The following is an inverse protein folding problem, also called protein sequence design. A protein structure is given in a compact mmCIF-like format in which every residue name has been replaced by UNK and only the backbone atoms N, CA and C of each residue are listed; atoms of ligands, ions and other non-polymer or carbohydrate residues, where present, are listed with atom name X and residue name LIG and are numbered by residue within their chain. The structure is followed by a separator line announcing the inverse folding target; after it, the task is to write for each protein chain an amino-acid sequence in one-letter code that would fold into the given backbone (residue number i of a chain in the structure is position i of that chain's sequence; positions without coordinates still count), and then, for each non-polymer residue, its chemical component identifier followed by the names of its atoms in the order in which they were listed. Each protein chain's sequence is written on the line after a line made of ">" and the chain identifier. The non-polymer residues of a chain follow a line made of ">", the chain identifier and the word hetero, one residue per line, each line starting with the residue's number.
data_IF_010008451467
#
_entry.id   IF_010008451467
#
_cell.length_a   1.000
_cell.length_b   1.000
_cell.length_c   1.000
_cell.angle_alpha   90.00
_cell.angle_beta   90.00
_cell.angle_gamma   90.00
#
_symmetry.space_group_name_H-M   'P 1'
#
loop_
_entity.id
_entity.type
_entity.pdbx_description
1 polymer ?
#
# COMPACT_ATOMS: atom_id res chain seq x y z
N UNK A 1 89.88 -6.21 11.64
CA UNK A 1 88.77 -7.25 11.05
C UNK A 1 87.91 -7.74 12.50
N UNK A 2 88.20 -7.41 13.33
CA UNK A 2 86.68 -8.26 14.24
C UNK A 2 85.81 -7.59 14.16
N UNK A 3 85.29 -6.04 14.13
CA UNK A 3 84.60 -5.09 14.59
C UNK A 3 83.79 -5.14 13.17
N UNK A 4 84.35 -5.28 11.62
CA UNK A 4 83.37 -5.03 10.52
C UNK A 4 82.85 -6.63 10.10
N UNK A 5 83.49 -7.77 11.03
CA UNK A 5 82.29 -8.90 11.01
C UNK A 5 81.29 -9.18 11.67
N UNK A 6 81.60 -8.45 13.47
CA UNK A 6 80.19 -8.42 13.97
C UNK A 6 78.85 -7.43 13.56
N UNK A 7 80.14 -5.98 12.87
CA UNK A 7 78.50 -4.89 11.93
C UNK A 7 77.64 -5.49 11.16
N UNK A 8 78.65 -6.39 10.14
CA UNK A 8 77.86 -7.44 8.88
C UNK A 8 76.90 -8.17 9.80
N UNK A 9 77.32 -9.39 10.30
CA UNK A 9 76.38 -10.32 10.92
C UNK A 9 75.19 -9.50 11.57
N UNK A 10 75.22 -8.03 12.87
CA UNK A 10 74.39 -7.79 13.19
C UNK A 10 72.92 -7.15 11.80
N UNK A 11 73.48 -6.72 10.70
CA UNK A 11 72.78 -6.62 9.58
C UNK A 11 72.21 -7.33 9.03
N UNK A 12 72.74 -8.30 8.84
CA UNK A 12 72.35 -9.80 8.37
C UNK A 12 71.25 -10.49 9.19
N UNK A 13 71.46 -10.04 10.51
CA UNK A 13 70.28 -10.79 11.63
C UNK A 13 68.75 -9.78 11.33
N UNK A 14 69.14 -8.28 11.38
CA UNK A 14 68.11 -7.37 11.02
C UNK A 14 67.48 -7.32 9.73
N UNK A 15 68.32 -7.89 9.03
CA UNK A 15 67.50 -7.98 7.45
C UNK A 15 66.95 -9.29 7.14
N UNK A 16 67.20 -10.14 8.34
CA UNK A 16 66.48 -11.79 8.35
C UNK A 16 65.33 -11.25 8.93
N UNK A 17 65.77 -11.23 10.55
CA UNK A 17 64.68 -10.70 11.25
C UNK A 17 63.26 -10.03 10.84
N UNK A 18 63.89 -9.00 10.09
CA UNK A 18 62.86 -8.17 9.49
C UNK A 18 61.66 -8.79 7.96
N UNK A 19 63.11 -9.97 7.34
CA UNK A 19 62.39 -10.70 6.30
C UNK A 19 61.20 -11.72 7.18
N UNK A 20 61.56 -12.18 8.05
CA UNK A 20 60.97 -13.17 9.22
C UNK A 20 59.88 -12.64 9.47
N UNK A 21 59.81 -11.51 10.10
CA UNK A 21 58.47 -10.39 10.48
C UNK A 21 57.38 -10.63 9.68
N UNK A 22 58.18 -9.42 8.43
CA UNK A 22 57.53 -9.41 7.24
C UNK A 22 56.51 -10.72 6.77
N UNK A 23 57.22 -11.78 6.41
CA UNK A 23 56.57 -13.25 5.99
C UNK A 23 55.58 -13.90 6.97
N UNK A 24 55.89 -13.88 8.42
CA UNK A 24 55.47 -14.74 9.43
C UNK A 24 53.89 -13.50 9.89
N UNK A 25 54.15 -12.31 10.03
CA UNK A 25 53.21 -11.62 10.99
C UNK A 25 52.39 -10.76 9.80
N UNK A 26 53.32 -9.52 8.90
CA UNK A 26 52.83 -8.91 8.22
C UNK A 26 52.01 -9.40 7.56
N UNK A 27 52.40 -10.23 6.43
CA UNK A 27 52.01 -10.41 5.22
C UNK A 27 50.46 -11.30 5.09
N UNK A 28 50.52 -12.14 6.23
CA UNK A 28 49.08 -12.37 6.39
C UNK A 28 48.23 -11.85 6.82
N UNK A 29 48.26 -11.42 8.37
CA UNK A 29 47.54 -10.28 8.79
C UNK A 29 47.49 -9.32 7.26
N UNK A 30 47.81 -8.88 6.50
CA UNK A 30 47.46 -8.21 5.68
C UNK A 30 46.44 -8.21 4.43
N UNK A 31 46.98 -10.44 4.23
CA UNK A 31 45.78 -11.35 3.46
C UNK A 31 44.27 -11.20 3.93
N UNK A 32 44.53 -11.35 5.49
CA UNK A 32 43.38 -11.42 6.23
C UNK A 32 42.46 -10.14 6.53
N UNK A 33 43.03 -9.21 6.74
CA UNK A 33 42.43 -7.84 6.49
C UNK A 33 41.98 -7.93 4.53
N UNK A 34 42.03 -8.15 3.54
CA UNK A 34 42.11 -8.23 2.13
C UNK A 34 40.81 -9.03 1.84
N UNK A 35 40.80 -10.06 2.59
CA UNK A 35 39.64 -11.15 2.70
C UNK A 35 38.42 -10.55 3.15
N UNK A 36 38.36 -10.00 4.62
CA UNK A 36 37.61 -9.21 4.91
C UNK A 36 36.52 -8.46 4.42
N UNK A 37 37.90 -7.34 3.75
CA UNK A 37 36.86 -6.05 2.46
C UNK A 37 36.28 -6.77 1.78
N UNK A 38 36.82 -7.61 1.19
CA UNK A 38 36.74 -8.07 0.24
C UNK A 38 35.01 -8.68 0.23
N UNK A 39 35.15 -9.93 1.73
CA UNK A 39 33.80 -10.35 1.94
C UNK A 39 32.23 -9.25 2.31
N UNK A 40 33.32 -8.22 3.12
CA UNK A 40 32.27 -6.95 3.32
C UNK A 40 31.84 -6.29 1.96
N UNK A 41 32.12 -5.93 1.15
CA UNK A 41 31.79 -5.38 -0.28
C UNK A 41 31.11 -6.61 -0.96
N UNK A 42 31.78 -7.88 -0.81
CA UNK A 42 30.52 -8.65 -1.25
C UNK A 42 29.18 -8.50 -0.36
N UNK A 43 29.51 -8.26 0.65
CA UNK A 43 27.60 -8.47 1.29
C UNK A 43 27.16 -7.12 1.23
N UNK A 44 27.77 -5.46 1.22
CA UNK A 44 27.18 -4.71 0.74
C UNK A 44 26.28 -4.96 -0.64
N UNK A 45 27.32 -5.41 -1.53
CA UNK A 45 26.83 -5.61 -3.05
C UNK A 45 25.56 -6.36 -2.47
N UNK A 46 25.08 -7.35 -1.97
CA UNK A 46 24.47 -8.51 -2.03
C UNK A 46 22.91 -7.69 -1.29
N UNK A 47 23.42 -7.13 -0.42
CA UNK A 47 22.36 -6.36 0.44
C UNK A 47 21.71 -5.21 -0.40
N UNK A 48 22.32 -4.48 -1.32
CA UNK A 48 21.81 -3.78 -2.04
C UNK A 48 20.41 -3.20 -2.62
N UNK A 49 20.13 -3.98 -3.28
CA UNK A 49 18.67 -4.55 -3.60
C UNK A 49 17.67 -4.55 -2.35
N UNK A 50 18.02 -5.15 -1.55
CA UNK A 50 16.37 -4.99 -0.47
C UNK A 50 17.15 -3.74 0.24
N UNK A 51 18.31 -2.97 0.37
CA UNK A 51 18.15 -1.82 0.63
C UNK A 51 17.48 -0.65 -0.09
N UNK A 52 17.68 -1.00 -1.74
CA UNK A 52 17.02 -0.07 -2.21
C UNK A 52 15.23 -0.03 -2.28
N UNK A 53 15.27 -1.38 -2.42
CA UNK A 53 13.52 -1.29 -2.50
C UNK A 53 13.31 -0.84 -0.87
N UNK A 54 13.60 -0.83 0.20
CA UNK A 54 13.62 -0.45 1.56
C UNK A 54 13.47 0.88 1.56
N UNK A 55 14.53 1.43 0.86
CA UNK A 55 14.39 3.21 0.80
C UNK A 55 13.56 3.95 -0.07
N UNK A 56 13.38 3.11 -1.38
CA UNK A 56 11.71 3.25 -2.22
C UNK A 56 10.48 2.71 -1.61
N UNK A 57 10.02 2.17 -1.33
CA UNK A 57 9.04 1.61 -0.08
C UNK A 57 9.15 2.95 0.69
N UNK A 58 9.92 3.20 1.60
CA UNK A 58 9.65 4.40 2.31
C UNK A 58 9.30 5.81 1.52
N UNK A 59 10.45 5.68 0.30
CA UNK A 59 9.92 7.07 0.00
C UNK A 59 8.33 7.11 -0.26
N UNK A 60 7.56 6.44 -0.99
CA UNK A 60 5.88 5.98 -0.83
C UNK A 60 5.44 6.23 0.44
N UNK A 61 5.61 5.50 1.49
CA UNK A 61 5.03 6.18 2.80
C UNK A 61 5.32 7.43 3.34
N UNK A 62 6.16 7.94 2.52
CA UNK A 62 6.51 9.11 3.46
C UNK A 62 5.31 10.22 2.23
N UNK A 63 4.92 10.06 1.25
CA UNK A 63 3.83 10.55 0.68
C UNK A 63 2.20 11.18 1.59
N UNK A 64 2.39 9.72 2.64
CA UNK A 64 1.48 9.95 3.18
C UNK A 64 -0.08 9.58 2.39
N UNK A 65 -0.35 9.30 1.09
CA UNK A 65 -1.43 9.01 0.71
C UNK A 65 -2.63 7.70 1.79
N UNK A 66 -3.48 8.41 2.00
CA UNK A 66 -4.64 7.63 2.69
C UNK A 66 -5.34 6.61 1.72
N UNK A 67 -5.25 5.30 2.65
CA UNK A 67 -5.22 3.94 1.99
C UNK A 67 -6.96 3.61 2.16
N UNK A 68 -7.24 3.20 1.22
CA UNK A 68 -8.99 2.46 1.65
C UNK A 68 -9.04 1.82 3.32
N UNK A 69 -8.13 0.61 2.59
CA UNK A 69 -8.16 0.19 4.23
C UNK A 69 -6.89 -0.04 4.90
N UNK A 70 -6.88 1.35 6.05
CA UNK A 70 -5.97 1.24 6.93
C UNK A 70 -4.92 -0.12 7.61
N UNK A 71 -5.35 -0.98 7.50
CA UNK A 71 -3.93 -1.94 7.86
C UNK A 71 -3.38 -2.44 6.94
N UNK A 72 -3.70 -1.69 5.75
CA UNK A 72 -2.87 -1.87 4.53
C UNK A 72 -1.30 -1.05 4.42
N UNK A 73 -1.50 -0.02 5.33
CA UNK A 73 -0.04 0.73 5.89
C UNK A 73 0.84 0.29 7.12
N UNK A 74 -0.12 -0.22 7.98
CA UNK A 74 0.65 -0.67 9.22
C UNK A 74 0.93 -2.14 8.65
N UNK A 75 0.44 -2.99 8.00
CA UNK A 75 1.15 -3.90 7.06
C UNK A 75 2.21 -3.89 6.80
N UNK A 76 2.59 -2.87 5.99
CA UNK A 76 3.68 -2.32 5.31
C UNK A 76 4.42 -1.59 5.90
N UNK A 77 4.31 -0.86 6.81
CA UNK A 77 5.60 -0.48 7.75
C UNK A 77 6.00 -1.63 8.46
N UNK A 78 5.29 -2.49 9.05
CA UNK A 78 5.78 -3.75 9.59
C UNK A 78 6.80 -4.50 8.96
N UNK A 79 6.14 -5.00 7.67
CA UNK A 79 7.14 -5.50 6.59
C UNK A 79 8.59 -4.77 6.32
N UNK A 80 8.49 -3.28 6.63
CA UNK A 80 9.56 -2.39 5.80
C UNK A 80 10.38 -2.76 7.50
N UNK A 81 9.96 -2.27 8.34
CA UNK A 81 10.65 -3.08 9.80
C UNK A 81 11.65 -4.42 10.14
N UNK A 82 10.75 -5.48 9.11
CA UNK A 82 11.22 -6.40 9.43
C UNK A 82 12.35 -6.75 8.67
N UNK A 83 12.18 -6.06 7.45
CA UNK A 83 13.28 -6.20 6.49
C UNK A 83 14.45 -5.38 7.02
N UNK A 84 14.57 -4.68 7.49
CA UNK A 84 15.93 -3.89 7.60
C UNK A 84 16.19 -4.22 8.92
N UNK A 85 15.65 -5.06 9.83
CA UNK A 85 16.33 -6.25 10.64
C UNK A 85 16.63 -7.24 10.15
N UNK A 86 15.91 -7.58 8.89
CA UNK A 86 16.94 -9.21 8.57
C UNK A 86 17.79 -8.71 7.71
N UNK A 87 18.40 -7.46 7.17
CA UNK A 87 19.80 -7.02 6.72
C UNK A 87 21.07 -7.49 7.73
N UNK A 88 21.92 -8.63 6.95
CA UNK A 88 22.86 -8.61 7.69
C UNK A 88 23.82 -7.58 7.97
N UNK A 89 24.57 -7.34 8.54
CA UNK A 89 25.72 -6.30 9.12
C UNK A 89 26.76 -6.88 9.19
N UNK A 90 27.96 -6.07 9.01
CA UNK A 90 29.43 -5.95 8.78
C UNK A 90 29.76 -6.08 10.33
N UNK A 91 30.10 -7.26 10.87
CA UNK A 91 31.07 -6.65 12.25
C UNK A 91 32.04 -5.77 12.32
N UNK A 92 32.61 -4.98 13.21
CA UNK A 92 33.43 -4.42 13.50
C UNK A 92 34.39 -5.23 12.96
N UNK A 93 35.90 -4.98 12.47
CA UNK A 93 37.31 -5.59 11.97
C UNK A 93 37.83 -5.79 13.74
N UNK A 94 37.88 -7.70 14.12
CA UNK A 94 39.17 -7.87 15.12
C UNK A 94 40.73 -7.39 14.21
N UNK A 95 41.02 -7.32 15.87
CA UNK A 95 42.88 -6.70 15.58
C UNK A 95 43.83 -7.91 15.43
N UNK A 96 42.93 -9.23 15.84
CA UNK A 96 44.01 -10.71 15.72
C UNK A 96 43.43 -11.36 14.18
N UNK A 97 44.91 -11.72 13.46
CA UNK A 97 44.79 -12.03 12.03
C UNK A 97 43.93 -13.30 11.90
N UNK A 98 44.09 -14.28 13.05
CA UNK A 98 42.74 -15.68 12.83
C UNK A 98 41.50 -14.90 13.08
N UNK A 99 41.57 -14.64 13.92
CA UNK A 99 40.02 -14.09 14.06
C UNK A 99 39.61 -12.89 12.92
N UNK A 100 40.55 -12.09 12.38
CA UNK A 100 39.74 -11.58 11.32
C UNK A 100 39.56 -12.75 10.13
N UNK A 101 40.14 -13.40 10.17
CA UNK A 101 39.97 -14.50 9.04
C UNK A 101 38.99 -15.10 9.21
N UNK A 102 38.57 -15.88 10.46
CA UNK A 102 37.67 -16.19 10.75
C UNK A 102 36.24 -15.27 10.25
N UNK A 103 36.00 -14.10 10.69
CA UNK A 103 35.22 -12.83 10.54
C UNK A 103 34.52 -13.38 9.23
N UNK A 104 35.95 -12.87 8.31
CA UNK A 104 35.60 -12.86 6.52
C UNK A 104 34.90 -14.09 6.12
N UNK A 105 35.61 -15.51 6.62
CA UNK A 105 34.56 -16.70 6.44
C UNK A 105 33.00 -16.11 6.52
N UNK A 106 32.95 -16.57 7.51
CA UNK A 106 31.42 -16.32 8.18
C UNK A 106 30.79 -14.53 7.46
N UNK A 107 31.53 -13.72 6.65
CA UNK A 107 30.48 -12.60 6.34
C UNK A 107 30.32 -12.92 4.51
N UNK A 108 31.66 -13.94 4.08
CA UNK A 108 31.41 -14.24 2.65
C UNK A 108 30.10 -15.64 2.65
N UNK A 109 29.47 -16.09 3.90
CA UNK A 109 28.64 -16.33 3.79
C UNK A 109 27.45 -16.56 2.60
N UNK A 110 26.83 -17.28 2.00
CA UNK A 110 25.71 -16.87 1.07
C UNK A 110 24.59 -15.94 1.82
N UNK A 111 24.06 -14.58 1.62
CA UNK A 111 22.86 -14.40 1.85
C UNK A 111 21.51 -14.61 1.04
N UNK A 112 20.16 -14.81 1.15
CA UNK A 112 19.18 -14.79 0.94
C UNK A 112 18.16 -13.78 1.00
N UNK A 113 17.36 -12.98 0.01
CA UNK A 113 16.38 -11.74 0.81
C UNK A 113 15.10 -11.70 0.20
N UNK A 114 15.28 -13.21 -1.09
CA UNK A 114 14.05 -13.53 -1.90
C UNK A 114 12.50 -13.19 -1.27
N UNK A 115 12.48 -14.50 0.25
CA UNK A 115 11.62 -14.16 0.82
C UNK A 115 11.04 -12.63 1.23
N UNK A 116 11.91 -12.13 1.87
CA UNK A 116 11.77 -10.84 2.40
C UNK A 116 11.57 -9.50 1.46
N UNK A 117 12.10 -9.93 0.12
CA UNK A 117 11.94 -8.70 -0.53
C UNK A 117 10.38 -8.98 -1.69
N UNK A 118 9.86 -10.43 -1.41
CA UNK A 118 8.23 -10.61 -1.89
C UNK A 118 8.04 -10.22 -0.86
N UNK A 119 7.79 -10.38 0.35
CA UNK A 119 7.07 -9.95 1.26
C UNK A 119 6.44 -8.34 1.22
N UNK A 120 8.29 -8.27 1.10
CA UNK A 120 7.78 -6.21 0.90
C UNK A 120 7.02 -5.72 -0.73
N UNK A 121 7.01 -6.70 -1.19
CA UNK A 121 6.62 -6.48 -2.81
C UNK A 121 5.13 -6.36 -2.61
N UNK A 122 4.77 -7.61 -1.64
CA UNK A 122 2.91 -7.78 -1.75
C UNK A 122 2.49 -6.92 -1.15
N UNK A 123 3.02 -6.23 0.45
CA UNK A 123 2.64 -5.55 1.23
C UNK A 123 2.51 -4.37 0.79
N UNK A 124 3.89 -3.77 -0.58
CA UNK A 124 3.34 -2.77 -0.86
C UNK A 124 2.65 -2.43 -2.18
N UNK A 125 1.92 -3.14 -3.01
CA UNK A 125 1.17 -3.72 -3.55
C UNK A 125 0.19 -3.51 -3.29
N UNK A 126 -0.35 -4.49 -2.11
CA UNK A 126 -1.78 -4.16 -1.41
C UNK A 126 -1.82 -3.00 -0.66
N UNK A 127 -0.83 -1.80 -0.16
CA UNK A 127 -0.99 -0.47 -0.16
C UNK A 127 -1.55 0.32 -1.09
N UNK A 128 -0.66 0.27 -2.08
CA UNK A 128 -1.38 0.89 -3.49
C UNK A 128 -2.34 0.57 -4.32
N UNK A 129 -2.86 -0.54 -4.28
CA UNK A 129 -3.84 -0.78 -4.84
C UNK A 129 -4.86 -0.18 -3.75
N UNK A 130 -5.41 -0.44 -2.41
CA UNK A 130 -6.35 0.33 -1.33
C UNK A 130 -6.26 2.26 -1.09
N UNK A 131 -5.05 2.71 -1.80
CA UNK A 131 -4.60 4.40 -2.00
C UNK A 131 -5.49 4.26 -3.37
N UNK A 132 -5.28 3.75 -4.57
CA UNK A 132 -6.30 3.90 -5.54
C UNK A 132 -7.72 3.49 -5.55
N UNK A 133 -8.41 2.57 -5.11
CA UNK A 133 -9.50 1.93 -4.40
C UNK A 133 -9.87 2.98 -4.04
N UNK A 134 -9.46 3.83 -3.03
CA UNK A 134 -9.99 5.00 -2.28
C UNK A 134 -10.05 6.25 -3.16
N UNK A 135 -9.00 6.23 -3.88
CA UNK A 135 -9.30 7.79 -4.97
C UNK A 135 -10.15 7.08 -6.06
N UNK A 136 -10.93 5.67 -6.66
CA UNK A 136 -11.99 5.88 -7.41
C UNK A 136 -13.06 6.39 -6.41
N UNK A 137 -13.59 6.12 -5.42
CA UNK A 137 -14.31 6.47 -4.84
C UNK A 137 -14.57 7.94 -3.94
N UNK A 138 -13.46 8.88 -4.46
CA UNK A 138 -13.19 10.30 -3.38
C UNK A 138 -13.97 11.11 -4.90
N UNK A 139 -14.82 11.60 -4.85
CA UNK A 139 -15.50 12.48 -5.82
C UNK A 139 -15.71 11.57 -7.28
N UNK A 140 -15.57 11.13 -7.28
CA UNK A 140 -15.92 10.32 -8.92
C UNK A 140 -17.00 11.23 -9.94
N UNK A 141 -16.65 11.10 -10.97
CA UNK A 141 -17.33 11.42 -12.19
C UNK A 141 -18.68 10.58 -12.07
N UNK A 142 -19.86 11.36 -12.49
CA UNK A 142 -21.38 10.50 -13.25
C UNK A 142 -20.63 9.42 -13.82
N UNK A 143 -20.02 9.76 -15.05
CA UNK A 143 -19.47 8.61 -16.01
C UNK A 143 -19.19 7.48 -15.60
N UNK A 144 -18.32 7.56 -14.69
CA UNK A 144 -17.19 6.45 -14.03
C UNK A 144 -18.31 5.77 -12.96
N UNK A 145 -19.63 5.91 -12.47
CA UNK A 145 -20.58 5.50 -11.53
C UNK A 145 -21.10 5.18 -12.62
N UNK A 146 -21.56 5.68 -13.48
CA UNK A 146 -22.46 5.00 -14.44
C UNK A 146 -22.10 3.74 -14.98
N UNK A 147 -21.32 3.81 -15.56
CA UNK A 147 -20.36 2.32 -16.21
C UNK A 147 -20.32 1.45 -15.08
N UNK A 148 -19.71 1.95 -13.83
CA UNK A 148 -19.74 0.85 -12.66
C UNK A 148 -21.40 -0.18 -12.37
N UNK A 149 -22.09 0.81 -12.29
CA UNK A 149 -23.83 -0.01 -12.15
C UNK A 149 -24.30 -0.71 -13.21
N UNK A 150 -23.71 -0.09 -14.51
CA UNK A 150 -24.17 -1.12 -15.67
C UNK A 150 -23.63 -2.34 -15.69
N UNK A 151 -22.45 -3.01 -15.18
CA UNK A 151 -21.55 -4.07 -14.78
C UNK A 151 -22.52 -4.94 -13.88
N UNK A 152 -23.42 -4.50 -12.90
CA UNK A 152 -24.30 -5.10 -12.33
C UNK A 152 -25.34 -5.90 -12.66
N UNK A 153 -25.29 -6.90 -13.02
CA UNK A 153 -26.26 -7.75 -13.48
C UNK A 153 -27.72 -7.50 -13.30
N UNK A 154 -28.51 -6.83 -11.67
CA UNK A 154 -29.29 -7.18 -11.88
C UNK A 154 -29.80 -5.49 -11.96
N UNK A 155 -28.85 -4.84 -11.94
CA UNK A 155 -29.22 -3.37 -12.74
C UNK A 155 -29.76 -3.47 -13.86
N UNK A 156 -30.83 -2.73 -14.29
CA UNK A 156 -31.29 -2.47 -15.74
C UNK A 156 -31.72 -1.22 -16.78
N UNK A 157 -31.30 -0.75 -15.25
CA UNK A 157 -31.51 1.51 -16.21
C UNK A 157 -30.49 2.13 -15.13
N UNK A 158 -30.03 3.13 -15.76
CA UNK A 158 -28.61 4.08 -14.97
C UNK A 158 -29.40 5.60 -15.40
N UNK A 159 -29.83 6.59 -14.58
CA UNK A 159 -30.38 8.21 -15.58
C UNK A 159 -29.26 8.77 -13.85
N UNK A 160 -28.46 9.75 -14.36
CA UNK A 160 -27.50 10.67 -13.49
C UNK A 160 -28.76 12.05 -13.34
N UNK A 161 -28.65 12.78 -12.36
CA UNK A 161 -29.17 13.91 -12.68
C UNK A 161 -28.02 14.64 -13.18
N UNK A 162 -28.99 15.68 -13.51
CA UNK A 162 -28.79 17.21 -13.96
C UNK A 162 -29.20 18.47 -13.07
N UNK A 163 -28.98 19.90 -13.23
CA UNK A 163 -28.93 20.79 -12.24
C UNK A 163 -30.62 21.53 -12.64
N UNK A 164 -30.99 20.59 -14.02
CA UNK A 164 -32.21 21.13 -14.11
C UNK A 164 -33.71 20.63 -13.92
N UNK A 165 -33.47 19.04 -13.34
CA UNK A 165 -34.17 17.76 -13.32
C UNK A 165 -33.85 16.95 -11.67
N UNK A 166 -32.82 17.42 -11.24
CA UNK A 166 -32.39 17.30 -10.05
C UNK A 166 -33.58 17.08 -8.84
N UNK A 167 -34.54 15.69 -8.56
CA UNK A 167 -35.97 15.90 -7.90
C UNK A 167 -35.32 16.49 -6.57
N UNK A 168 -34.09 16.68 -5.84
CA UNK A 168 -33.62 17.18 -4.43
C UNK A 168 -33.33 19.09 -4.60
N UNK A 169 -33.12 19.22 -5.94
CA UNK A 169 -32.36 20.41 -6.55
C UNK A 169 -31.46 21.11 -5.77
N UNK A 170 -30.18 19.60 -5.02
CA UNK A 170 -29.53 20.45 -4.32
C UNK A 170 -27.79 20.42 -5.10
N UNK A 171 -27.85 19.33 -6.19
CA UNK A 171 -26.78 19.36 -7.02
C UNK A 171 -25.90 20.28 -7.73
N UNK A 172 -25.14 20.51 -7.24
CA UNK A 172 -23.92 21.49 -7.24
C UNK A 172 -24.17 22.37 -6.07
N UNK A 173 -24.89 22.58 -5.46
CA UNK A 173 -24.75 23.91 -4.72
C UNK A 173 -24.26 23.40 -3.12
N UNK A 174 -24.29 24.30 -2.41
CA UNK A 174 -23.27 24.41 -0.91
C UNK A 174 -23.80 23.51 -0.27
N UNK A 175 -22.71 22.21 0.10
CA UNK A 175 -23.70 21.56 1.05
C UNK A 175 -24.11 20.31 0.65
N UNK A 176 -24.22 20.37 -1.11
CA UNK A 176 -24.88 19.40 -1.43
C UNK A 176 -24.44 18.36 -2.22
N UNK A 177 -24.81 17.88 -2.88
CA UNK A 177 -23.72 16.40 -3.80
C UNK A 177 -23.48 17.12 -5.50
N UNK A 178 -22.23 16.66 -5.86
CA UNK A 178 -22.07 16.95 -6.77
C UNK A 178 -22.26 15.84 -8.11
N UNK A 179 -23.05 14.98 -7.90
CA UNK A 179 -22.97 14.22 -8.41
C UNK A 179 -24.31 13.04 -8.03
N UNK A 180 -25.62 12.55 -8.78
CA UNK A 180 -26.52 12.10 -8.29
C UNK A 180 -26.79 11.09 -9.31
N UNK A 181 -26.88 9.68 -9.17
CA UNK A 181 -27.24 8.71 -10.38
C UNK A 181 -28.64 7.74 -9.63
N UNK A 182 -29.62 7.75 -10.20
CA UNK A 182 -30.42 6.66 -9.76
C UNK A 182 -30.13 5.45 -11.08
N UNK A 183 -30.75 4.11 -10.57
CA UNK A 183 -30.72 3.12 -11.33
C UNK A 183 -32.07 2.41 -10.76
N UNK A 184 -32.22 1.52 -11.94
CA UNK A 184 -33.60 0.39 -11.35
C UNK A 184 -32.94 -0.84 -11.21
N UNK A 185 -32.97 -1.41 -10.39
CA UNK A 185 -32.73 -2.95 -9.89
C UNK A 185 -33.96 -3.92 -9.87
N UNK A 186 -33.68 -5.26 -11.04
CA UNK A 186 -34.85 -6.10 -11.00
C UNK A 186 -35.34 -6.95 -9.89
N UNK A 187 -34.60 -6.96 -8.78
CA UNK A 187 -35.36 -7.13 -7.62
C UNK A 187 -36.43 -6.31 -7.19
N UNK A 188 -36.63 -4.99 -7.47
CA UNK A 188 -37.74 -4.61 -7.05
C UNK A 188 -38.78 -5.07 -7.95
N UNK A 189 -39.92 -5.42 -7.07
CA UNK A 189 -41.42 -6.13 -7.97
C UNK A 189 -42.28 -5.11 -7.67
N UNK A 190 -42.26 -4.72 -7.05
CA UNK A 190 -43.57 -3.25 -6.57
C UNK A 190 -43.50 -2.51 -7.82
N UNK A 191 -45.04 -1.86 -8.24
CA UNK A 191 -45.13 -1.20 -9.02
C UNK A 191 -44.72 0.17 -8.27
N UNK A 192 -43.27 0.84 -9.02
CA UNK A 192 -43.03 2.28 -8.89
C UNK A 192 -43.41 3.47 -9.76
N UNK A 193 -44.38 4.09 -9.26
CA UNK A 193 -44.72 5.11 -10.04
C UNK A 193 -44.32 6.37 -10.53
N UNK A 194 -43.81 6.63 -11.95
CA UNK A 194 -43.03 7.85 -12.43
C UNK A 194 -42.33 7.91 -13.70
N UNK A 195 -42.55 8.78 -14.36
CA UNK A 195 -41.98 8.93 -15.72
C UNK A 195 -41.05 8.38 -16.42
N UNK A 196 -40.00 8.91 -15.33
CA UNK A 196 -38.43 8.39 -15.61
C UNK A 196 -37.61 8.04 -13.78
N UNK A 197 -36.73 7.46 -14.31
CA UNK A 197 -35.98 7.11 -13.05
C UNK A 197 -35.91 8.29 -11.70
N UNK A 198 -35.68 9.61 -12.29
CA UNK A 198 -35.45 10.41 -11.60
C UNK A 198 -37.04 10.92 -10.68
N UNK A 199 -38.06 10.71 -11.37
CA UNK A 199 -39.59 10.91 -11.30
C UNK A 199 -39.62 9.54 -10.17
N UNK A 200 -39.14 8.51 -10.27
CA UNK A 200 -39.19 7.14 -9.31
C UNK A 200 -38.11 7.41 -8.57
N UNK A 201 -37.24 7.89 -7.90
CA UNK A 201 -36.50 8.19 -7.18
C UNK A 201 -35.58 6.87 -6.94
N UNK A 202 -35.09 6.64 -5.44
CA UNK A 202 -34.72 5.63 -5.09
C UNK A 202 -35.58 4.58 -4.71
N UNK A 203 -37.10 4.85 -4.93
CA UNK A 203 -37.74 3.40 -5.03
C UNK A 203 -37.92 2.42 -6.14
N UNK A 204 -37.16 3.00 -6.93
CA UNK A 204 -37.17 1.60 -8.25
C UNK A 204 -35.91 0.79 -8.08
N UNK A 205 -35.23 1.37 -7.42
CA UNK A 205 -33.66 0.20 -6.66
C UNK A 205 -32.84 1.00 -6.11
N UNK A 206 -32.17 2.41 -6.42
CA UNK A 206 -31.78 3.20 -5.21
C UNK A 206 -30.75 3.80 -6.07
N UNK A 207 -30.04 4.92 -5.56
CA UNK A 207 -29.41 6.09 -6.32
C UNK A 207 -27.91 6.40 -5.33
N UNK A 208 -27.13 6.32 -6.21
CA UNK A 208 -25.40 6.75 -5.28
C UNK A 208 -25.27 8.24 -5.72
N UNK A 209 -25.10 8.87 -4.58
CA UNK A 209 -25.33 10.69 -4.19
C UNK A 209 -23.35 10.58 -4.07
N UNK A 210 -22.79 11.15 -4.95
CA UNK A 210 -21.54 12.04 -4.82
C UNK A 210 -20.96 13.11 -3.76
N UNK A 211 -20.17 12.92 -3.07
CA UNK A 211 -19.94 14.67 -2.21
C UNK A 211 -18.32 14.80 -2.59
N UNK A 212 -18.37 15.99 -2.31
CA UNK A 212 -16.76 17.00 -2.18
C UNK A 212 -16.08 16.10 -1.52
N UNK A 213 -16.91 15.84 -0.12
CA UNK A 213 -15.88 15.24 0.72
C UNK A 213 -16.09 14.19 2.14
N UNK A 214 -15.96 13.57 2.74
CA UNK A 214 -16.49 12.54 3.45
C UNK A 214 -17.42 13.14 4.64
N UNK A 215 -17.29 13.57 5.21
CA UNK A 215 -18.04 14.86 6.30
C UNK A 215 -19.29 14.75 5.48
N UNK A 216 -19.08 15.29 4.41
CA UNK A 216 -20.57 15.86 3.55
C UNK A 216 -20.92 14.67 3.46
N UNK A 217 -20.62 13.49 3.05
CA UNK A 217 -21.73 11.92 2.63
C UNK A 217 -22.17 11.82 3.99
N UNK A 218 -21.20 11.73 4.99
CA UNK A 218 -21.85 11.36 6.44
C UNK A 218 -22.85 12.30 7.02
N UNK A 219 -22.71 13.65 6.84
CA UNK A 219 -24.07 14.25 7.04
C UNK A 219 -25.24 14.05 6.76
N UNK A 220 -25.30 13.62 4.92
CA UNK A 220 -25.89 13.36 4.31
C UNK A 220 -26.60 11.81 4.68
N UNK A 221 -25.46 11.05 5.49
CA UNK A 221 -25.73 9.59 5.78
C UNK A 221 -26.68 9.74 7.27
N UNK A 222 -26.47 10.84 8.02
CA UNK A 222 -27.29 11.33 9.42
C UNK A 222 -28.09 11.99 9.01
N UNK A 223 -28.61 12.15 8.02
CA UNK A 223 -30.08 13.14 7.66
C UNK A 223 -31.21 11.94 7.42
N UNK A 224 -30.55 11.17 6.31
CA UNK A 224 -31.28 10.20 5.88
C UNK A 224 -31.56 8.84 7.43
N UNK A 225 -30.86 8.59 7.83
CA UNK A 225 -31.22 8.20 8.96
C UNK A 225 -32.65 8.71 9.89
N UNK A 226 -32.69 9.66 9.75
CA UNK A 226 -33.94 10.48 10.61
C UNK A 226 -35.23 9.76 10.23
N UNK A 227 -34.92 8.76 9.41
CA UNK A 227 -36.27 8.31 8.49
C UNK A 227 -36.35 6.86 8.63
N UNK A 228 -35.40 6.39 9.18
CA UNK A 228 -34.90 4.62 9.42
C UNK A 228 -36.49 4.14 10.01
N UNK A 229 -37.20 3.15 9.25
CA UNK A 229 -38.39 2.92 9.76
C UNK A 229 -39.79 3.42 9.82
N UNK A 230 -39.51 4.64 9.35
CA UNK A 230 -40.56 5.25 9.47
C UNK A 230 -41.14 5.16 7.93
N UNK A 231 -42.65 5.99 7.35
CA UNK A 231 -43.22 6.21 6.30
C UNK A 231 -42.53 6.97 5.46
N UNK A 232 -41.45 7.28 5.41
CA UNK A 232 -40.47 7.84 4.33
C UNK A 232 -39.39 7.25 4.76
N UNK A 233 -39.32 5.90 4.92
CA UNK A 233 -38.00 4.88 5.17
C UNK A 233 -37.02 5.15 3.52
N UNK A 234 -35.90 5.74 3.63
CA UNK A 234 -35.16 5.85 2.43
C UNK A 234 -34.64 4.32 1.81
N UNK A 235 -34.89 3.05 2.91
CA UNK A 235 -34.46 2.28 2.35
C UNK A 235 -32.66 2.16 2.97
N UNK A 236 -32.67 0.97 2.39
CA UNK A 236 -30.57 1.08 3.03
C UNK A 236 -29.72 2.00 2.83
N UNK A 237 -28.78 2.72 3.27
CA UNK A 237 -27.82 3.60 2.84
C UNK A 237 -26.79 3.29 3.80
N UNK A 238 -25.25 3.71 2.89
CA UNK A 238 -24.06 3.67 3.37
C UNK A 238 -23.17 4.31 2.55
N UNK A 239 -22.10 5.13 3.58
CA UNK A 239 -21.20 5.65 3.30
C UNK A 239 -19.67 5.13 2.63
N UNK A 240 -19.54 5.15 1.64
CA UNK A 240 -17.82 4.95 1.26
C UNK A 240 -16.70 5.85 0.18
N UNK A 241 -16.31 6.65 0.83
CA UNK A 241 -15.40 7.38 0.87
C UNK A 241 -15.91 8.81 0.55
N UNK A 242 -16.36 9.59 -0.33
CA UNK A 242 -17.39 10.23 -0.81
C UNK A 242 -18.62 9.91 -1.26
N UNK A 243 -18.53 8.85 -1.34
CA UNK A 243 -20.42 8.22 -1.86
C UNK A 243 -21.31 7.51 -0.81
N UNK A 244 -22.49 8.09 -1.33
CA UNK A 244 -23.62 7.01 -0.36
C UNK A 244 -24.44 6.20 -1.04
N UNK A 245 -23.67 5.60 -1.02
CA UNK A 245 -25.11 4.11 -1.86
C UNK A 245 -26.25 3.93 -0.85
N UNK A 246 -27.55 4.36 -1.84
CA UNK A 246 -29.04 4.15 -1.04
C UNK A 246 -29.24 2.85 -1.85
N UNK A 247 -30.39 2.01 -1.32
CA UNK A 247 -31.03 0.93 -1.69
C UNK A 247 -32.77 1.01 -1.59
N UNK A 248 -33.41 0.68 -2.33
CA UNK A 248 -34.69 0.81 -2.27
C UNK A 248 -34.72 0.34 -1.36
N UNK A 249 -36.55 0.44 -0.25
CA UNK A 249 -37.24 0.10 0.79
C UNK A 249 -37.89 -1.31 0.09
N UNK A 250 -38.39 -1.68 -0.59
CA UNK A 250 -38.62 -2.07 -1.60
C UNK A 250 -37.91 -3.88 -1.24
N UNK A 251 -36.90 -3.95 -1.23
CA UNK A 251 -35.80 -4.85 -1.23
C UNK A 251 -35.93 -5.18 -0.14
N UNK A 252 -36.02 -6.21 0.30
CA UNK A 252 -35.44 -7.06 1.80
C UNK A 252 -34.47 -6.62 2.20
N UNK A 253 -33.96 -6.73 3.43
CA UNK A 253 -32.14 -6.22 4.04
C UNK A 253 -31.23 -6.98 3.64
N UNK A 254 -31.79 -8.21 3.08
CA UNK A 254 -30.75 -8.91 2.55
C UNK A 254 -30.19 -8.49 0.86
N UNK A 255 -31.17 -8.22 0.11
CA UNK A 255 -31.03 -7.63 -1.28
C UNK A 255 -30.33 -6.65 -0.86
N UNK A 256 -30.37 -5.63 0.09
CA UNK A 256 -30.33 -4.41 0.31
C UNK A 256 -28.61 -4.28 0.43
N UNK A 257 -28.66 -5.00 1.11
CA UNK A 257 -27.06 -5.54 1.93
C UNK A 257 -26.39 -5.93 0.63
N UNK A 258 -26.50 -7.43 -0.21
CA UNK A 258 -26.40 -8.12 -1.17
C UNK A 258 -25.61 -6.46 -2.40
N UNK A 259 -26.47 -6.00 -2.61
CA UNK A 259 -26.69 -5.17 -3.98
C UNK A 259 -25.73 -3.56 -3.22
N UNK A 260 -25.72 -3.25 -2.27
CA UNK A 260 -24.73 -2.55 -1.74
C UNK A 260 -23.56 -2.66 -1.97
N UNK A 261 -23.09 -4.23 -1.37
CA UNK A 261 -21.32 -4.95 -1.62
C UNK A 261 -20.90 -5.20 -3.05
N UNK A 262 -22.09 -5.65 -4.05
CA UNK A 262 -21.88 -5.86 -5.54
C UNK A 262 -21.86 -4.23 -5.65
N UNK A 263 -22.26 -3.56 -5.44
CA UNK A 263 -21.88 -1.81 -5.80
C UNK A 263 -20.63 -1.40 -5.54
N UNK A 264 -20.62 -1.56 -3.97
CA UNK A 264 -19.11 -0.67 -3.85
C UNK A 264 -17.84 -1.62 -4.23
N UNK A 265 -17.83 -2.85 -4.30
CA UNK A 265 -17.52 -3.73 -5.03
C UNK A 265 -16.73 -3.32 -6.37
N UNK A 266 -17.65 -3.24 -7.27
CA UNK A 266 -17.74 -2.41 -8.63
C UNK A 266 -17.00 -0.86 -8.75
N UNK A 267 -17.08 -0.62 -7.66
CA UNK A 267 -16.60 1.06 -7.80
C UNK A 267 -14.94 1.36 -7.39
N UNK A 268 -14.84 -0.18 -5.98
CA UNK A 268 -13.46 -0.21 -5.88
C UNK A 268 -12.52 -1.46 -6.53
N UNK A 269 -13.34 -1.92 -8.02
CA UNK A 269 -12.59 -2.77 -8.74
C UNK A 269 -11.64 -1.68 -9.56
N UNK A 270 -10.39 -2.37 -9.35
CA UNK A 270 -9.16 -1.32 -10.14
C UNK A 270 -9.06 -2.51 -11.66
N UNK A 271 -9.38 -1.45 -12.59
CA UNK A 271 -9.09 -2.19 -13.95
C UNK A 271 -7.58 -2.25 -14.56
#
# INVERSE_FOLDING_TARGET
>A
MKKNVITTAVVLALATGGASYYFSEYAPHQTAISHFEKSVDTLNENNKAIEKQIADTEKIIKEKAEPLEAKTLEDLKTAVKEAKNSIRKAPKMESDTQKIEDQAKEIAKPVDYSETQKNLTEKLTAYQNSVKQLAQITNPKDSFVEERLKEIDTIQEVQHATEENDPNGILNKQGGYTASIYFADNQVTEPVEGTDLLDKGTEAGGCIEVYKTKEEAEKRNTYLSAFDGGILDPGSHYVYGTIVIRTSHHLTASQQKALTEKIHNKLIELK
#
